data_IF_048612900815
#
_entry.id   IF_048612900815
#
_cell.length_a   1.000
_cell.length_b   1.000
_cell.length_c   1.000
_cell.angle_alpha   90.00
_cell.angle_beta   90.00
_cell.angle_gamma   90.00
#
_symmetry.space_group_name_H-M   'P 1'
#
loop_
_entity.id
_entity.type
_entity.pdbx_description
1 polymer ?
#
# COMPACT_ATOMS: atom_id res chain seq x y z
N UNK A 1 -24.89 -32.13 -6.02
CA UNK A 1 -25.47 -31.15 -5.68
C UNK A 1 -23.66 -30.20 -5.21
N UNK A 2 -22.90 -30.05 -6.48
CA UNK A 2 -21.65 -29.88 -6.09
C UNK A 2 -21.38 -28.43 -5.34
N UNK A 3 -20.76 -28.44 -4.11
CA UNK A 3 -20.53 -27.12 -3.47
C UNK A 3 -19.39 -26.40 -4.11
N UNK A 4 -20.38 -25.86 -4.62
CA UNK A 4 -19.58 -24.05 -5.06
C UNK A 4 -18.15 -23.67 -4.44
N UNK A 5 -17.12 -24.33 -4.44
CA UNK A 5 -16.11 -23.06 -3.63
C UNK A 5 -15.79 -22.21 -4.37
N UNK A 6 -16.67 -21.10 -3.63
CA UNK A 6 -16.65 -19.61 -4.10
C UNK A 6 -15.55 -18.90 -3.66
N UNK A 7 -14.75 -19.01 -4.77
CA UNK A 7 -12.91 -18.08 -4.57
C UNK A 7 -12.91 -16.79 -4.03
N UNK A 8 -13.59 -16.75 -3.07
CA UNK A 8 -13.13 -15.30 -3.03
C UNK A 8 -12.30 -14.65 -2.24
N UNK A 9 -11.11 -14.80 -1.97
CA UNK A 9 -10.15 -14.67 -0.76
C UNK A 9 -8.52 -14.08 -2.07
N UNK A 10 -9.28 -14.10 -3.60
CA UNK A 10 -8.43 -14.11 -4.46
C UNK A 10 -7.65 -12.41 -4.96
N UNK A 11 -8.33 -11.77 -4.48
CA UNK A 11 -8.62 -10.01 -5.08
C UNK A 11 -7.23 -9.70 -3.87
N UNK A 12 -7.37 -9.26 -3.02
CA UNK A 12 -6.65 -8.90 -2.07
C UNK A 12 -5.20 -9.95 -1.90
N UNK A 13 -5.01 -11.04 -1.97
CA UNK A 13 -4.30 -11.79 -2.57
C UNK A 13 -3.32 -11.35 -3.54
N UNK A 14 -3.76 -10.73 -4.79
CA UNK A 14 -3.40 -10.56 -5.94
C UNK A 14 -3.02 -9.11 -5.91
N UNK A 15 -3.68 -8.35 -5.42
CA UNK A 15 -3.29 -7.14 -4.50
C UNK A 15 -1.84 -6.55 -3.89
N UNK A 16 -1.49 -7.24 -3.02
CA UNK A 16 -0.72 -7.36 -2.53
C UNK A 16 1.02 -7.36 -3.40
N UNK A 17 0.66 -8.13 -4.46
CA UNK A 17 1.53 -8.62 -5.27
C UNK A 17 2.29 -7.10 -6.14
N UNK A 18 1.16 -5.67 -6.32
CA UNK A 18 1.32 -4.73 -6.55
C UNK A 18 2.97 -4.12 -5.55
N UNK A 19 2.80 -4.23 -4.61
CA UNK A 19 3.97 -3.77 -3.45
C UNK A 19 5.07 -4.39 -4.29
N UNK A 20 5.55 -5.50 -5.04
CA UNK A 20 6.84 -6.45 -5.42
C UNK A 20 7.47 -5.36 -6.44
N UNK A 21 6.23 -4.96 -7.16
CA UNK A 21 6.65 -3.51 -8.27
C UNK A 21 7.67 -2.33 -7.76
N UNK A 22 6.43 -2.07 -6.36
CA UNK A 22 7.42 -1.06 -5.57
C UNK A 22 8.77 -1.35 -5.34
N UNK A 23 9.08 -2.58 -4.34
CA UNK A 23 9.82 -3.01 -4.33
C UNK A 23 11.35 -3.35 -5.58
N UNK A 24 10.94 -3.48 -6.72
CA UNK A 24 11.86 -4.39 -7.52
C UNK A 24 12.03 -2.36 -8.33
N UNK A 25 11.09 -1.03 -8.21
CA UNK A 25 11.76 0.26 -8.42
C UNK A 25 12.62 0.92 -7.70
N UNK A 26 12.36 0.48 -6.24
CA UNK A 26 13.00 0.99 -5.16
C UNK A 26 14.38 -0.12 -5.80
N UNK A 27 14.78 -0.73 -5.48
CA UNK A 27 16.12 -1.84 -5.81
C UNK A 27 16.42 -1.12 -7.21
N UNK A 28 15.89 -1.25 -8.37
CA UNK A 28 16.52 -0.79 -9.73
C UNK A 28 17.05 1.43 -9.24
N UNK A 29 16.69 1.94 -8.76
CA UNK A 29 17.22 3.19 -8.07
C UNK A 29 17.40 3.37 -6.72
N UNK A 30 18.38 2.26 -6.35
CA UNK A 30 19.09 1.82 -5.22
C UNK A 30 18.89 2.25 -3.67
N UNK A 31 17.66 2.74 -3.66
CA UNK A 31 16.64 2.68 -2.76
C UNK A 31 16.50 1.29 -2.03
N UNK A 32 17.20 0.40 -1.26
CA UNK A 32 17.89 -1.15 -0.60
C UNK A 32 17.13 -0.77 0.35
N UNK A 33 17.32 -0.03 1.11
CA UNK A 33 16.31 -0.15 2.72
C UNK A 33 14.97 0.05 2.14
N UNK A 34 14.65 0.48 1.65
CA UNK A 34 12.63 0.88 1.01
C UNK A 34 12.54 -0.30 0.26
N UNK A 35 13.59 -0.95 -0.71
CA UNK A 35 13.12 -2.16 -1.14
C UNK A 35 12.60 -3.43 -0.16
N UNK A 36 13.56 -3.74 0.78
CA UNK A 36 13.83 -4.55 1.98
C UNK A 36 12.54 -4.48 2.60
N UNK A 37 11.66 -3.00 2.48
CA UNK A 37 10.34 -3.22 3.31
C UNK A 37 9.46 -3.36 2.89
N UNK A 38 9.51 -3.12 1.35
CA UNK A 38 8.29 -3.53 0.48
C UNK A 38 8.35 -4.98 0.05
N UNK A 39 9.56 -5.72 0.17
CA UNK A 39 9.75 -6.82 0.12
C UNK A 39 8.75 -7.60 1.21
N UNK A 40 9.29 -7.31 2.27
CA UNK A 40 8.76 -7.70 3.52
C UNK A 40 7.10 -7.95 3.76
N UNK A 41 6.89 -6.22 3.33
CA UNK A 41 5.34 -6.28 2.96
C UNK A 41 5.03 -7.36 2.55
N UNK A 42 5.17 -7.68 1.02
CA UNK A 42 5.04 -8.44 0.19
C UNK A 42 4.90 -9.73 1.10
N UNK A 43 5.97 -10.49 1.58
CA UNK A 43 5.53 -11.84 2.51
C UNK A 43 4.96 -11.51 3.64
N UNK A 44 4.71 -10.54 4.18
CA UNK A 44 3.67 -10.56 5.76
C UNK A 44 2.38 -10.58 4.71
N UNK A 45 2.15 -10.00 4.27
CA UNK A 45 0.55 -9.75 3.42
C UNK A 45 0.51 -10.97 2.81
N UNK A 46 1.02 -11.64 2.07
CA UNK A 46 0.79 -13.50 1.42
C UNK A 46 0.79 -14.35 2.35
N UNK A 47 1.68 -14.32 3.93
CA UNK A 47 1.06 -14.74 5.02
C UNK A 47 -0.18 -14.77 5.93
N UNK A 48 -0.20 -13.13 5.81
CA UNK A 48 -1.75 -12.84 6.58
C UNK A 48 -3.02 -13.50 5.93
N UNK A 49 -3.15 -13.23 4.39
CA UNK A 49 -3.92 -14.01 3.47
C UNK A 49 -4.00 -15.41 3.06
N UNK A 50 -3.17 -15.85 3.55
CA UNK A 50 -2.99 -17.76 3.47
C UNK A 50 -3.21 -18.05 4.84
N UNK A 51 -2.78 -17.73 6.23
CA UNK A 51 -3.16 -17.90 7.50
C UNK A 51 -2.93 -16.97 8.45
N UNK A 52 -4.59 -15.97 8.40
CA UNK A 52 -4.58 -15.23 8.85
C UNK A 52 -4.65 -15.45 10.79
N UNK A 53 -3.69 -14.79 11.45
CA UNK A 53 -2.81 -15.03 12.72
C UNK A 53 -2.87 -13.39 13.60
N UNK A 54 -3.52 -13.10 14.73
CA UNK A 54 -2.70 -12.17 15.02
C UNK A 54 -1.72 -11.68 14.99
N UNK A 55 -0.71 -12.61 14.77
CA UNK A 55 0.91 -12.13 14.87
C UNK A 55 0.86 -11.99 13.23
N UNK A 56 0.53 -12.83 12.64
CA UNK A 56 0.46 -12.37 11.56
C UNK A 56 0.61 -10.78 10.93
N UNK A 57 -1.08 -10.28 11.22
CA UNK A 57 -1.87 -9.29 11.27
C UNK A 57 -0.52 -8.16 11.69
N UNK A 58 -0.34 -8.10 12.88
CA UNK A 58 0.18 -7.11 13.80
C UNK A 58 2.11 -6.90 12.53
N UNK A 59 2.54 -8.38 12.20
CA UNK A 59 3.92 -7.77 11.55
C UNK A 59 3.17 -7.13 10.36
N UNK A 60 2.13 -7.75 9.43
CA UNK A 60 2.18 -6.81 8.48
C UNK A 60 1.61 -5.22 8.52
N UNK A 61 0.98 -5.08 9.91
CA UNK A 61 1.08 -3.69 10.10
C UNK A 61 2.14 -2.83 10.81
N UNK A 62 3.21 -3.53 11.10
CA UNK A 62 4.26 -3.01 11.59
C UNK A 62 5.24 -2.62 10.09
N UNK A 63 5.17 -4.04 9.53
CA UNK A 63 5.80 -3.45 8.25
C UNK A 63 5.26 -2.13 7.03
N UNK A 64 3.95 -2.02 7.32
CA UNK A 64 3.68 -1.27 6.87
C UNK A 64 3.95 0.32 7.63
N UNK A 65 3.94 0.23 8.94
CA UNK A 65 4.43 1.76 9.42
C UNK A 65 5.79 1.83 8.91
N UNK A 66 7.00 1.16 8.86
CA UNK A 66 8.50 1.34 8.62
C UNK A 66 8.52 1.72 6.57
N UNK A 67 7.48 1.52 5.68
CA UNK A 67 7.06 1.95 5.08
C UNK A 67 6.91 3.38 4.96
N UNK A 68 6.00 3.56 5.75
CA UNK A 68 5.22 4.99 5.96
C UNK A 68 6.11 5.90 6.11
N UNK A 69 7.04 5.48 7.45
CA UNK A 69 7.65 6.28 8.00
C UNK A 69 9.07 6.41 7.23
N UNK A 70 9.64 5.42 6.69
CA UNK A 70 10.66 5.56 5.64
C UNK A 70 10.61 5.95 4.46
N UNK A 71 9.34 6.46 4.15
CA UNK A 71 8.83 6.87 2.59
C UNK A 71 8.78 8.64 3.31
N UNK A 72 7.89 8.90 4.32
CA UNK A 72 7.73 10.09 4.32
C UNK A 72 9.22 10.59 4.83
N UNK A 73 10.03 10.02 5.56
CA UNK A 73 11.66 10.77 5.33
C UNK A 73 12.17 10.67 3.84
N UNK A 74 11.95 9.56 3.46
CA UNK A 74 12.64 10.18 2.09
C UNK A 74 12.14 11.10 0.80
N UNK A 75 10.73 11.50 1.02
CA UNK A 75 10.08 12.64 0.59
C UNK A 75 10.59 13.61 0.79
N UNK A 76 10.50 13.73 2.65
CA UNK A 76 10.95 14.89 3.09
C UNK A 76 12.52 15.38 2.74
N UNK A 77 13.60 14.37 2.18
CA UNK A 77 14.31 15.07 1.92
C UNK A 77 14.69 15.45 0.79
N UNK A 78 13.94 14.71 -0.27
CA UNK A 78 13.35 15.65 -1.84
C UNK A 78 12.78 16.68 -1.48
N UNK A 79 12.06 16.90 -0.56
CA UNK A 79 11.43 18.26 -0.75
C UNK A 79 12.11 19.37 -0.40
N UNK A 80 13.41 19.05 0.21
CA UNK A 80 14.58 19.92 0.35
C UNK A 80 15.67 21.00 -0.67
N UNK A 81 15.81 19.82 -2.26
CA UNK A 81 16.29 20.37 -2.80
C UNK A 81 15.35 20.78 -3.80
N UNK A 82 16.33 22.14 -4.99
CA UNK A 82 15.49 23.06 -5.78
C UNK A 82 14.61 22.73 -6.49
N UNK A 83 13.74 23.74 -5.97
CA UNK A 83 12.25 23.12 -6.87
C UNK A 83 11.99 23.84 -8.28
N UNK A 84 11.35 23.29 -9.32
CA UNK A 84 10.95 23.18 -10.42
C UNK A 84 9.71 22.72 -9.95
N UNK A 85 8.59 23.97 -11.33
CA UNK A 85 7.63 23.63 -11.92
C UNK A 85 6.67 22.42 -11.39
N UNK A 86 7.63 20.88 -11.95
CA UNK A 86 7.63 19.53 -12.62
C UNK A 86 7.32 19.25 -11.22
N UNK A 87 8.41 19.38 -10.34
CA UNK A 87 8.55 18.84 -9.02
C UNK A 87 7.39 19.34 -7.71
N UNK A 88 7.37 20.77 -8.25
CA UNK A 88 5.42 21.03 -7.66
C UNK A 88 4.81 19.87 -7.62
N UNK A 89 4.43 19.50 -9.15
CA UNK A 89 3.28 19.30 -9.16
C UNK A 89 3.28 17.90 -8.73
N UNK A 90 4.44 17.00 -8.78
CA UNK A 90 4.66 15.42 -8.00
C UNK A 90 4.55 15.75 -6.84
N UNK A 91 5.06 16.57 -6.04
CA UNK A 91 5.20 16.36 -4.61
C UNK A 91 3.53 16.72 -4.46
N UNK A 92 2.62 17.81 -4.83
CA UNK A 92 1.51 17.56 -4.53
C UNK A 92 0.62 16.12 -4.89
N UNK A 93 0.74 15.59 -6.07
CA UNK A 93 0.26 14.83 -6.33
C UNK A 93 0.92 13.20 -5.54
N UNK A 94 1.91 13.26 -4.84
CA UNK A 94 2.34 12.36 -3.59
C UNK A 94 1.39 12.41 -2.08
N UNK A 95 1.26 13.76 -1.96
CA UNK A 95 0.70 14.23 -0.94
C UNK A 95 -1.19 14.01 -1.09
N UNK A 96 -1.37 14.08 -2.24
CA UNK A 96 -3.16 13.49 -2.55
C UNK A 96 -2.97 12.22 -2.77
N UNK A 97 -2.28 11.21 -3.05
CA UNK A 97 -2.18 10.10 -2.72
C UNK A 97 -2.30 9.69 -1.56
N UNK A 98 -1.82 10.01 -0.66
CA UNK A 98 -1.72 9.52 1.20
C UNK A 98 -2.72 10.06 1.54
N UNK A 99 -3.62 11.36 1.50
CA UNK A 99 -4.82 11.66 1.38
C UNK A 99 -5.63 11.07 1.14
N UNK A 100 -5.65 10.84 0.11
CA UNK A 100 -7.02 9.55 -0.14
C UNK A 100 -6.85 8.04 0.75
N UNK A 101 -5.68 7.92 0.76
CA UNK A 101 -5.27 6.15 1.30
C UNK A 101 -5.60 6.86 2.66
N UNK A 102 -5.32 7.62 3.41
CA UNK A 102 -5.90 8.02 4.50
C UNK A 102 -7.67 8.33 4.74
N UNK A 103 -8.51 9.05 3.61
CA UNK A 103 -9.58 9.28 3.90
C UNK A 103 -10.31 7.58 3.75
N UNK A 104 -9.81 7.36 2.26
CA UNK A 104 -10.91 5.42 1.80
C UNK A 104 -10.18 4.58 3.05
N UNK A 105 -9.28 4.70 4.16
CA UNK A 105 -9.57 3.88 5.19
C UNK A 105 -9.84 4.33 6.68
N UNK A 106 -9.72 5.69 7.06
CA UNK A 106 -10.09 5.93 8.22
C UNK A 106 -11.60 6.31 7.84
N UNK A 107 -11.92 6.96 6.81
CA UNK A 107 -13.27 7.34 7.01
C UNK A 107 -14.71 6.02 6.48
N UNK A 108 -14.23 5.08 5.64
CA UNK A 108 -14.20 4.18 5.84
C UNK A 108 -14.51 2.82 7.10
N UNK A 109 -13.60 3.31 7.84
CA UNK A 109 -13.79 2.79 9.60
C UNK A 109 -14.92 3.44 10.00
N UNK A 110 -14.82 4.31 10.55
CA UNK A 110 -16.18 4.99 10.98
C UNK A 110 -17.33 4.74 10.66
N UNK A 111 -17.47 4.69 9.25
CA UNK A 111 -18.77 4.83 8.13
C UNK A 111 -18.76 3.30 8.01
N UNK A 112 -18.73 2.44 8.28
CA UNK A 112 -18.74 1.03 7.64
C UNK A 112 -18.88 0.86 6.18
N UNK A 113 -17.88 1.71 5.73
CA UNK A 113 -18.00 1.65 4.01
C UNK A 113 -16.20 1.21 3.92
N UNK A 114 -16.40 1.06 2.24
CA UNK A 114 -15.46 0.98 1.86
C UNK A 114 -14.73 -0.52 1.86
N UNK A 115 -13.23 -0.23 2.47
CA UNK A 115 -13.08 -1.74 3.19
C UNK A 115 -13.31 -2.25 4.54
N UNK A 116 -14.29 -1.57 4.95
CA UNK A 116 -15.19 -1.82 5.84
C UNK A 116 -16.65 -2.08 5.78
N UNK A 117 -16.93 -2.26 4.49
CA UNK A 117 -18.48 -2.50 3.78
C UNK A 117 -18.77 -3.95 4.36
N UNK A 118 -20.10 -4.27 4.70
CA UNK A 118 -20.52 -5.50 4.86
C UNK A 118 -20.72 -6.59 4.05
N UNK A 119 -20.45 -6.27 2.56
CA UNK A 119 -20.42 -6.78 1.24
C UNK A 119 -18.79 -7.04 1.04
N UNK A 120 -18.48 -7.94 1.92
CA UNK A 120 -16.67 -8.78 0.99
C UNK A 120 -16.44 -8.75 -0.23
N UNK A 121 -17.27 -8.48 -1.05
CA UNK A 121 -17.00 -8.22 -2.93
C UNK A 121 -16.63 -7.02 -2.74
N UNK A 122 -16.81 -5.81 -2.09
CA UNK A 122 -16.95 -4.32 -2.24
C UNK A 122 -15.96 -4.11 -1.30
N UNK A 123 -15.47 -4.46 -0.15
CA UNK A 123 -14.59 -4.35 0.77
C UNK A 123 -13.42 -4.72 -0.33
N UNK A 124 -13.13 -5.93 -0.73
CA UNK A 124 -11.65 -6.57 -1.07
C UNK A 124 -11.75 -5.43 -2.34
N UNK A 125 -12.52 -4.83 -3.18
CA UNK A 125 -12.66 -4.28 -4.29
C UNK A 125 -11.75 -2.75 -4.19
N UNK A 126 -12.00 -2.42 -2.88
CA UNK A 126 -11.99 -0.81 -2.25
C UNK A 126 -10.37 -1.20 -1.22
N UNK A 127 -9.67 -2.51 -0.78
CA UNK A 127 -9.05 -2.34 -0.34
C UNK A 127 -7.75 -2.55 -1.10
N UNK A 128 -8.19 -3.46 -2.16
CA UNK A 128 -7.27 -3.36 -3.26
C UNK A 128 -6.87 -2.01 -4.41
N UNK A 129 -7.84 -1.30 -4.05
CA UNK A 129 -8.03 0.19 -4.78
C UNK A 129 -6.87 0.74 -3.87
N UNK A 130 -6.93 0.93 -2.97
CA UNK A 130 -5.77 1.43 -1.67
C UNK A 130 -4.94 0.79 -1.53
N UNK A 131 -4.43 -0.61 -1.77
CA UNK A 131 -3.20 -0.63 -2.41
C UNK A 131 -2.81 -0.24 -3.68
N UNK A 132 -3.30 -0.06 -4.46
CA UNK A 132 -2.81 0.57 -5.63
C UNK A 132 -2.60 1.99 -5.69
N UNK A 133 -3.40 2.96 -4.87
CA UNK A 133 -2.98 4.24 -4.79
C UNK A 133 -1.89 4.47 -3.75
N UNK A 134 -2.01 4.16 -3.28
CA UNK A 134 -0.62 3.94 -2.03
C UNK A 134 0.46 3.21 -2.42
N UNK A 135 0.80 1.93 -3.23
CA UNK A 135 1.78 1.96 -4.34
C UNK A 135 2.12 2.78 -5.27
N UNK A 136 1.18 3.62 -5.70
CA UNK A 136 1.22 4.20 -7.12
C UNK A 136 2.02 6.02 -6.24
N UNK A 137 1.76 6.37 -4.99
CA UNK A 137 2.28 7.58 -3.87
C UNK A 137 3.64 6.94 -3.90
N UNK A 138 3.93 5.68 -3.26
CA UNK A 138 5.66 5.92 -2.95
C UNK A 138 6.52 5.33 -4.80
N UNK A 139 5.63 4.84 -5.24
CA UNK A 139 6.37 4.98 -6.87
C UNK A 139 6.77 6.30 -7.37
N UNK A 140 5.73 6.92 -6.98
CA UNK A 140 6.30 8.60 -7.29
C UNK A 140 7.04 9.62 -6.33
N UNK A 141 7.38 8.57 -4.93
CA UNK A 141 7.93 9.27 -4.29
C UNK A 141 9.84 8.90 -4.86
N UNK A 142 10.19 7.52 -5.07
CA UNK A 142 10.76 7.08 -5.31
C UNK A 142 11.78 7.81 -6.88
N UNK A 143 10.73 8.15 -7.32
CA UNK A 143 11.00 8.88 -8.97
C UNK A 143 11.12 10.57 -9.02
N UNK A 144 10.99 11.06 -7.83
CA UNK A 144 10.92 12.65 -7.07
C UNK A 144 12.26 13.33 -7.04
#
# INVERSE_FOLDING_TARGET
METSYNSKQNCCFYSSTIFLVNSIVAFWFDYYLYSFFFFLLVITSLVVHSNNNIYTNIMDKISILFIVFYGGWLFYKKCLLPIDIKRIGLMITIVSTFLITIYLYYFGYINRQYCFCEDNEIANQYHSFLHLVSSFGHILIILL
#
